data_IF_992907056954
#
_entry.id   IF_992907056954
#
_cell.length_a   1.000
_cell.length_b   1.000
_cell.length_c   1.000
_cell.angle_alpha   90.00
_cell.angle_beta   90.00
_cell.angle_gamma   90.00
#
_symmetry.space_group_name_H-M   'P 1'
#
loop_
_entity.id
_entity.type
_entity.pdbx_description
1 polymer ?
#
# COMPACT_ATOMS: atom_id res chain seq x y z
N UNK A 1 -26.45 -64.60 10.73
CA UNK A 1 -25.46 -63.88 11.40
C UNK A 1 -24.62 -63.24 10.23
N UNK A 2 -24.11 -63.57 8.90
CA UNK A 2 -23.58 -62.68 7.55
C UNK A 2 -24.47 -61.49 7.20
N UNK A 3 -25.48 -61.80 7.16
CA UNK A 3 -25.96 -60.24 6.90
C UNK A 3 -26.68 -59.27 8.22
N UNK A 4 -27.11 -59.24 9.38
CA UNK A 4 -26.46 -58.30 10.60
C UNK A 4 -24.99 -57.79 10.23
N UNK A 5 -24.43 -58.34 10.39
CA UNK A 5 -23.11 -57.83 10.21
C UNK A 5 -22.48 -57.37 8.91
N UNK A 6 -23.25 -57.31 7.83
CA UNK A 6 -22.81 -56.92 6.49
C UNK A 6 -23.64 -54.93 7.05
N UNK A 7 -25.23 -55.39 7.64
CA UNK A 7 -25.88 -54.38 7.48
C UNK A 7 -24.89 -53.43 8.66
N UNK A 8 -24.58 -53.92 9.91
CA UNK A 8 -24.14 -52.98 10.71
C UNK A 8 -21.94 -52.37 10.33
N UNK A 9 -22.03 -52.87 9.32
CA UNK A 9 -20.41 -52.69 8.51
C UNK A 9 -20.61 -51.01 7.39
N UNK A 10 -22.06 -51.46 6.90
CA UNK A 10 -23.02 -50.04 6.14
C UNK A 10 -23.10 -49.53 7.21
N UNK A 11 -23.60 -49.37 8.17
CA UNK A 11 -24.33 -48.32 9.51
C UNK A 11 -22.93 -47.44 9.64
N UNK A 12 -21.99 -48.20 10.18
CA UNK A 12 -20.68 -47.96 10.62
C UNK A 12 -19.72 -46.99 9.49
N UNK A 13 -19.80 -47.50 8.50
CA UNK A 13 -19.31 -47.00 7.29
C UNK A 13 -20.18 -45.66 6.98
N UNK A 14 -21.05 -45.52 7.21
CA UNK A 14 -22.40 -44.77 6.82
C UNK A 14 -22.34 -43.22 8.03
N UNK A 15 -21.88 -43.88 9.08
CA UNK A 15 -21.53 -42.65 10.30
C UNK A 15 -20.29 -41.75 10.06
N UNK A 16 -19.27 -42.50 9.26
CA UNK A 16 -18.25 -41.22 8.89
C UNK A 16 -19.26 -40.39 7.88
N UNK A 17 -20.08 -40.33 6.85
CA UNK A 17 -19.96 -39.94 5.57
C UNK A 17 -20.26 -38.45 5.82
N UNK A 18 -20.87 -38.35 6.92
CA UNK A 18 -21.42 -36.95 7.12
C UNK A 18 -20.36 -35.73 7.66
N UNK A 19 -19.02 -36.58 8.14
CA UNK A 19 -17.75 -36.12 8.60
C UNK A 19 -16.75 -35.67 7.32
N UNK A 20 -16.61 -36.56 6.45
CA UNK A 20 -16.04 -36.63 5.18
C UNK A 20 -16.59 -35.69 4.45
N UNK A 21 -18.12 -35.53 4.19
CA UNK A 21 -18.92 -34.03 3.26
C UNK A 21 -18.31 -33.26 3.84
N UNK A 22 -18.57 -33.13 4.96
CA UNK A 22 -17.65 -31.35 5.64
C UNK A 22 -16.41 -31.43 5.50
N UNK A 23 -15.59 -32.33 5.55
CA UNK A 23 -14.30 -32.06 4.95
C UNK A 23 -13.87 -31.84 3.31
N UNK A 24 -14.71 -32.44 2.80
CA UNK A 24 -14.48 -32.37 1.32
C UNK A 24 -15.11 -30.90 1.17
N UNK A 25 -16.49 -30.52 1.58
CA UNK A 25 -16.91 -28.90 1.60
C UNK A 25 -16.16 -27.87 2.29
N UNK A 26 -15.61 -28.28 3.19
CA UNK A 26 -14.33 -27.23 3.71
C UNK A 26 -13.41 -27.30 2.93
N UNK A 27 -12.83 -28.05 2.25
CA UNK A 27 -11.43 -27.97 1.75
C UNK A 27 -12.23 -27.56 0.41
N UNK A 28 -12.88 -27.59 -0.86
CA UNK A 28 -13.58 -27.13 -1.54
C UNK A 28 -13.85 -25.61 -1.36
N UNK A 29 -14.06 -24.74 -0.14
CA UNK A 29 -14.72 -23.68 -0.09
C UNK A 29 -13.86 -22.48 0.20
N UNK A 30 -13.40 -21.69 -0.83
CA UNK A 30 -12.39 -20.97 -1.15
C UNK A 30 -13.16 -19.74 0.06
N UNK A 31 -11.64 -19.09 0.45
CA UNK A 31 -12.15 -17.78 1.34
C UNK A 31 -12.78 -16.64 0.40
N UNK A 32 -13.52 -16.15 1.50
CA UNK A 32 -14.02 -14.58 0.73
C UNK A 32 -13.86 -13.54 1.59
N UNK A 33 -13.44 -12.56 1.08
CA UNK A 33 -12.49 -11.52 1.74
C UNK A 33 -14.09 -10.60 1.73
N UNK A 34 -14.43 -9.75 3.17
CA UNK A 34 -14.82 -8.82 2.75
C UNK A 34 -13.91 -7.69 2.98
N UNK A 35 -14.11 -6.75 2.33
CA UNK A 35 -13.21 -5.27 2.66
C UNK A 35 -14.04 -4.07 2.73
N UNK A 36 -13.84 -3.33 4.06
CA UNK A 36 -14.81 -2.11 4.35
C UNK A 36 -13.39 -1.01 4.12
N UNK A 37 -13.84 0.31 3.46
CA UNK A 37 -13.06 1.18 3.62
C UNK A 37 -13.62 2.36 4.65
N UNK A 38 -12.81 3.14 5.12
CA UNK A 38 -13.06 4.25 5.87
C UNK A 38 -13.50 5.62 5.09
N UNK A 39 -14.09 6.88 5.48
CA UNK A 39 -14.30 7.73 5.05
C UNK A 39 -13.99 8.43 4.26
N UNK A 40 -12.17 8.38 4.70
CA UNK A 40 -11.43 9.38 4.40
C UNK A 40 -9.89 8.90 3.68
N UNK A 41 -9.82 9.36 3.25
CA UNK A 41 -7.95 9.12 1.94
C UNK A 41 -7.02 10.00 2.59
N UNK A 42 -5.65 9.79 3.40
CA UNK A 42 -4.47 10.81 2.57
C UNK A 42 -4.17 10.89 1.51
N UNK A 43 -4.51 11.43 0.91
CA UNK A 43 -3.67 12.04 -0.54
C UNK A 43 -2.44 12.83 -0.20
N UNK A 44 -1.15 12.34 -0.78
CA UNK A 44 0.04 12.77 -0.45
C UNK A 44 1.12 13.08 -1.72
N UNK A 45 1.93 13.92 -1.68
CA UNK A 45 3.33 14.03 -2.27
C UNK A 45 4.58 13.86 -1.78
N UNK A 46 5.09 12.68 -1.45
CA UNK A 46 6.16 12.60 -0.64
C UNK A 46 7.68 11.97 -1.15
N UNK A 47 8.99 11.83 -0.51
CA UNK A 47 10.10 11.61 -1.45
C UNK A 47 10.02 10.39 -2.26
N UNK A 48 8.64 9.33 -1.67
CA UNK A 48 8.29 8.53 -2.47
C UNK A 48 7.28 8.52 -3.53
N UNK A 49 7.23 10.32 -3.93
CA UNK A 49 6.51 10.36 -5.17
C UNK A 49 4.78 10.51 -4.64
N UNK A 50 3.69 10.51 -5.89
CA UNK A 50 2.29 10.60 -5.50
C UNK A 50 2.13 9.14 -4.80
N UNK A 51 1.36 9.28 -3.39
CA UNK A 51 1.07 8.65 -2.43
C UNK A 51 -0.47 8.27 -1.97
N UNK A 52 -1.72 7.72 -2.02
CA UNK A 52 -2.59 7.19 -1.17
C UNK A 52 -2.48 6.40 -0.26
N UNK A 53 -2.72 6.71 1.13
CA UNK A 53 -3.16 6.30 2.24
C UNK A 53 -4.72 6.29 2.66
N UNK A 54 -5.14 4.82 2.84
CA UNK A 54 -6.17 4.27 2.78
C UNK A 54 -6.15 3.42 4.12
N UNK A 55 -7.31 3.88 4.45
CA UNK A 55 -7.83 3.31 6.23
C UNK A 55 -8.88 2.52 5.89
N UNK A 56 -8.47 0.22 5.97
CA UNK A 56 -9.08 -0.59 4.86
C UNK A 56 -9.32 -1.54 5.96
N UNK A 57 -10.56 -2.33 6.56
CA UNK A 57 -11.13 -3.43 7.25
C UNK A 57 -11.27 -4.46 6.69
N UNK A 58 -10.33 -5.35 7.40
CA UNK A 58 -10.46 -7.00 6.83
C UNK A 58 -11.09 -7.64 7.43
N UNK A 59 -12.12 -7.95 6.70
CA UNK A 59 -12.44 -9.81 7.66
C UNK A 59 -12.70 -10.88 6.59
N UNK A 60 -11.90 -12.03 6.91
CA UNK A 60 -12.71 -13.52 5.67
C UNK A 60 -13.18 -13.84 6.07
N UNK A 61 -14.38 -14.13 5.28
CA UNK A 61 -15.49 -15.67 5.69
C UNK A 61 -14.87 -16.60 5.12
N UNK A 62 -15.23 -17.88 5.57
CA UNK A 62 -14.69 -19.64 5.77
C UNK A 62 -13.87 -19.94 6.25
N UNK A 63 -12.49 -19.65 5.94
CA UNK A 63 -11.42 -19.68 6.82
C UNK A 63 -10.36 -18.26 6.63
N UNK A 64 -9.62 -18.31 7.14
CA UNK A 64 -8.44 -17.31 7.61
C UNK A 64 -7.79 -17.25 6.15
N UNK A 65 -7.46 -16.03 5.66
CA UNK A 65 -6.66 -15.72 4.34
C UNK A 65 -5.82 -14.98 4.74
N UNK A 66 -4.45 -15.11 3.82
CA UNK A 66 -3.34 -14.48 3.98
C UNK A 66 -3.49 -13.40 2.82
N UNK A 67 -3.31 -11.94 3.06
CA UNK A 67 -3.56 -11.40 2.13
C UNK A 67 -1.66 -11.09 1.77
N UNK A 68 -1.41 -11.15 0.10
CA UNK A 68 -0.17 -10.80 -0.20
C UNK A 68 0.51 -9.78 -1.28
N UNK A 69 -1.11 -9.35 -1.34
CA UNK A 69 -0.08 -8.10 -2.60
C UNK A 69 -1.53 -7.24 -2.30
N UNK A 70 -1.51 -5.92 -2.16
CA UNK A 70 -2.10 -4.68 -2.79
C UNK A 70 -2.03 -4.09 -3.77
N UNK A 71 -2.99 -4.00 -4.71
CA UNK A 71 -2.42 -3.14 -6.05
C UNK A 71 -3.96 -2.09 -6.38
N UNK A 72 -3.54 -0.73 -6.45
CA UNK A 72 -4.38 0.12 -6.47
C UNK A 72 -4.58 1.15 -7.94
N UNK A 73 -5.42 0.84 -8.46
CA UNK A 73 -5.28 1.36 -9.79
C UNK A 73 -6.64 2.77 -10.02
N UNK A 74 -5.72 3.74 -10.35
CA UNK A 74 -6.17 5.25 -10.38
C UNK A 74 -6.97 5.88 -11.41
N UNK A 75 -8.03 6.61 -11.86
CA UNK A 75 -8.50 6.91 -12.90
C UNK A 75 -8.93 8.12 -12.98
N UNK A 76 -7.99 9.23 -13.36
CA UNK A 76 -8.51 10.64 -13.64
C UNK A 76 -9.50 11.15 -14.29
N UNK A 77 -10.13 12.28 -13.92
CA UNK A 77 -11.21 12.97 -15.07
C UNK A 77 -10.76 12.70 -16.36
N UNK A 78 -9.56 12.64 -16.86
CA UNK A 78 -9.21 12.53 -18.19
C UNK A 78 -8.80 10.98 -19.07
N UNK A 79 -9.46 10.41 -17.63
CA UNK A 79 -8.91 8.64 -18.02
C UNK A 79 -7.54 8.41 -17.73
N UNK A 80 -6.89 9.21 -17.47
CA UNK A 80 -5.31 9.01 -17.39
C UNK A 80 -5.18 7.71 -16.23
N UNK A 81 -4.62 6.60 -15.95
CA UNK A 81 -4.47 5.32 -15.64
C UNK A 81 -3.10 5.36 -14.95
N UNK A 82 -3.00 5.60 -13.33
CA UNK A 82 -2.06 5.38 -12.32
C UNK A 82 -2.06 4.50 -11.72
N UNK A 83 -0.91 3.32 -11.73
CA UNK A 83 -0.85 2.09 -10.65
C UNK A 83 -0.16 2.65 -9.70
N UNK A 84 -0.41 2.44 -8.57
CA UNK A 84 -0.11 2.37 -7.22
C UNK A 84 0.15 0.99 -6.37
N UNK A 85 0.95 1.00 -5.75
CA UNK A 85 1.25 -0.65 -5.03
C UNK A 85 1.53 -0.41 -3.50
N UNK A 86 1.06 -1.47 -2.81
CA UNK A 86 0.90 -1.03 -1.15
C UNK A 86 2.89 -1.25 -1.21
N UNK A 87 2.94 -0.63 -0.56
CA UNK A 87 4.56 -0.20 0.11
C UNK A 87 4.87 -0.57 1.74
N UNK A 88 3.40 -0.26 2.54
CA UNK A 88 3.50 -0.32 3.78
C UNK A 88 2.06 -0.15 4.86
N UNK A 89 2.14 -1.05 5.45
CA UNK A 89 0.36 -0.53 6.40
C UNK A 89 1.02 -0.56 7.53
N UNK A 90 -0.27 0.15 8.55
CA UNK A 90 -0.29 0.62 10.47
C UNK A 90 -1.14 0.03 10.52
N UNK A 91 -0.85 -0.10 11.92
CA UNK A 91 -1.84 -0.14 12.87
C UNK A 91 -2.08 0.58 14.00
N UNK A 92 -2.80 1.08 14.43
CA UNK A 92 -3.57 2.04 15.56
C UNK A 92 -3.43 0.91 16.66
N UNK A 93 -2.70 1.50 17.73
CA UNK A 93 -2.99 -0.16 19.02
C UNK A 93 -4.13 1.01 20.35
N UNK A 94 -3.65 2.30 19.87
CA UNK A 94 -4.01 2.99 21.21
C UNK A 94 -4.01 4.56 20.46
N UNK A 95 -5.08 5.15 20.96
CA UNK A 95 -5.59 6.44 20.43
C UNK A 95 -5.82 7.22 22.35
N UNK A 96 -4.70 7.89 22.40
CA UNK A 96 -5.06 8.67 23.81
C UNK A 96 -5.25 9.98 23.50
N UNK A 97 -7.05 10.69 23.39
CA UNK A 97 -7.52 11.80 22.78
C UNK A 97 -7.46 12.97 24.70
N UNK A 98 -6.89 13.67 24.53
CA UNK A 98 -6.92 14.52 25.62
C UNK A 98 -7.52 16.03 25.30
N UNK A 99 -7.99 16.64 25.93
CA UNK A 99 -8.50 18.32 25.42
C UNK A 99 -7.47 18.98 23.98
N UNK A 100 -6.61 18.94 24.50
CA UNK A 100 -5.54 19.89 23.88
C UNK A 100 -4.66 18.81 23.31
N UNK A 101 -4.29 17.91 23.06
CA UNK A 101 -3.77 16.51 22.34
C UNK A 101 -3.93 15.33 21.87
N UNK A 102 -3.69 14.64 20.90
CA UNK A 102 -4.19 13.49 20.70
C UNK A 102 -2.96 12.91 20.48
N UNK A 103 -2.67 11.34 21.23
CA UNK A 103 -1.13 10.42 21.61
C UNK A 103 -1.89 9.38 20.55
N UNK A 104 -1.00 9.20 19.14
CA UNK A 104 -1.80 7.52 18.31
C UNK A 104 -0.66 6.64 18.71
N UNK A 105 -0.54 5.35 19.62
CA UNK A 105 0.46 4.35 19.34
C UNK A 105 -0.50 3.74 18.59
N UNK A 106 0.75 2.88 17.75
CA UNK A 106 1.21 2.31 16.41
C UNK A 106 2.02 1.70 15.81
N UNK A 107 1.85 1.00 14.94
CA UNK A 107 2.99 -0.22 14.80
C UNK A 107 3.10 0.80 12.91
N UNK A 108 3.69 0.53 12.32
CA UNK A 108 3.87 0.88 10.77
C UNK A 108 4.71 -0.24 10.67
N UNK A 109 5.08 -1.10 9.64
CA UNK A 109 5.48 -1.99 9.32
C UNK A 109 5.54 -1.78 7.40
N UNK A 110 6.46 -2.38 7.13
CA UNK A 110 6.75 -2.64 5.41
C UNK A 110 5.76 -3.88 4.89
N UNK A 111 5.20 -3.50 3.52
CA UNK A 111 4.04 -4.36 3.46
C UNK A 111 4.88 -5.60 2.75
N UNK A 112 4.42 -6.61 3.06
CA UNK A 112 4.74 -8.14 2.81
C UNK A 112 3.00 -9.31 2.87
N UNK A 113 3.17 -9.41 3.89
CA UNK A 113 1.85 -10.02 3.69
C UNK A 113 1.20 -10.05 5.15
N UNK A 114 -0.20 -9.94 5.57
CA UNK A 114 -0.62 -10.13 6.36
C UNK A 114 -1.68 -11.30 6.54
N UNK A 115 -2.52 -11.65 7.53
CA UNK A 115 -3.23 -12.67 7.93
C UNK A 115 -4.80 -11.95 8.43
N UNK A 116 -5.83 -12.10 7.00
CA UNK A 116 -7.28 -11.82 7.70
C UNK A 116 -7.65 -12.66 8.07
N UNK A 117 -8.35 -12.51 9.49
CA UNK A 117 -9.38 -13.61 10.20
C UNK A 117 -10.95 -13.94 9.90
N UNK A 118 -11.13 -15.20 9.88
CA UNK A 118 -12.33 -15.52 9.67
C UNK A 118 -13.14 -14.62 10.79
N UNK A 119 -13.15 -14.69 11.98
CA UNK A 119 -14.16 -14.14 13.29
C UNK A 119 -13.29 -12.93 14.04
N UNK A 120 -12.07 -12.27 13.25
CA UNK A 120 -11.76 -10.82 13.63
C UNK A 120 -11.32 -9.94 12.63
N UNK A 121 -12.25 -8.55 12.81
CA UNK A 121 -12.15 -7.52 11.91
C UNK A 121 -10.62 -7.06 12.14
N UNK A 122 -9.93 -6.61 10.90
CA UNK A 122 -8.45 -6.63 11.26
C UNK A 122 -8.48 -5.28 10.45
N UNK A 123 -8.05 -3.73 11.12
CA UNK A 123 -8.13 -2.46 10.76
C UNK A 123 -6.34 -2.21 10.36
N UNK A 124 -6.35 -1.35 9.31
CA UNK A 124 -5.29 -1.35 8.19
C UNK A 124 -5.32 -0.04 7.61
N UNK A 125 -3.88 0.76 8.58
CA UNK A 125 -3.69 2.35 7.13
C UNK A 125 -2.99 1.72 6.38
N UNK A 126 -3.50 1.41 4.79
CA UNK A 126 -2.40 1.12 3.85
C UNK A 126 -1.53 1.69 2.80
N UNK A 127 -0.37 2.14 2.93
CA UNK A 127 -0.17 2.92 2.37
C UNK A 127 0.27 2.78 1.01
N UNK A 128 -0.27 3.59 0.40
CA UNK A 128 -0.16 2.78 -1.61
C UNK A 128 0.79 3.81 -2.17
N UNK A 129 1.96 3.41 -2.94
CA UNK A 129 2.97 4.17 -3.21
C UNK A 129 2.63 4.32 -4.94
N UNK A 130 3.15 5.25 -5.86
CA UNK A 130 3.18 5.25 -7.38
C UNK A 130 4.37 4.11 -8.26
N UNK A 131 3.86 3.16 -8.89
CA UNK A 131 5.08 2.11 -9.32
C UNK A 131 6.11 2.72 -10.10
N UNK A 132 5.14 3.76 -10.94
CA UNK A 132 6.29 4.58 -11.70
C UNK A 132 7.08 5.24 -11.55
N UNK A 133 7.58 6.12 -10.44
CA UNK A 133 8.24 6.71 -9.47
C UNK A 133 9.24 6.02 -9.41
N UNK A 134 8.71 4.79 -8.09
CA UNK A 134 9.46 3.90 -7.64
C UNK A 134 10.65 3.50 -8.53
N UNK A 135 9.81 2.84 -9.76
CA UNK A 135 11.09 2.31 -10.61
C UNK A 135 11.92 2.96 -11.11
N UNK A 136 11.86 3.97 -11.14
CA UNK A 136 12.44 4.91 -12.40
C UNK A 136 13.72 5.88 -11.08
N UNK A 137 13.23 6.12 -10.19
CA UNK A 137 13.80 6.45 -8.98
C UNK A 137 14.85 5.39 -8.89
N UNK A 138 14.69 4.03 -8.76
CA UNK A 138 15.77 3.28 -8.11
C UNK A 138 16.75 3.08 -9.49
N UNK A 139 15.97 3.10 -10.84
CA UNK A 139 16.71 3.07 -12.08
C UNK A 139 17.80 3.87 -11.29
N UNK A 140 17.44 5.24 -11.45
CA UNK A 140 18.28 6.67 -11.35
C UNK A 140 18.91 6.19 -10.24
N UNK A 141 18.83 6.26 -9.19
CA UNK A 141 19.69 6.07 -8.07
C UNK A 141 20.98 5.11 -8.21
N UNK A 142 20.45 3.74 -8.95
CA UNK A 142 21.66 3.25 -9.16
C UNK A 142 22.61 3.18 -9.59
N UNK A 143 22.92 4.14 -10.94
CA UNK A 143 23.45 4.87 -11.80
C UNK A 143 24.29 6.28 -10.79
N UNK A 144 23.75 6.98 -9.83
CA UNK A 144 24.08 7.84 -9.13
C UNK A 144 25.13 6.84 -8.36
N UNK A 145 24.15 5.90 -7.56
CA UNK A 145 25.58 4.69 -6.69
C UNK A 145 27.02 4.92 -7.47
N UNK A 146 26.58 4.09 -8.69
CA UNK A 146 27.99 3.39 -9.61
C UNK A 146 29.16 5.13 -9.80
N UNK A 147 28.18 6.11 -9.73
CA UNK A 147 29.13 7.33 -10.03
C UNK A 147 29.61 7.69 -8.60
N UNK A 148 29.26 7.76 -7.69
CA UNK A 148 29.62 7.67 -6.51
C UNK A 148 31.10 6.61 -6.13
N UNK A 149 30.61 5.37 -6.26
CA UNK A 149 31.44 4.38 -5.91
C UNK A 149 33.04 4.45 -6.53
N UNK A 150 32.55 4.93 -8.13
CA UNK A 150 33.61 5.33 -8.79
C UNK A 150 34.57 6.38 -8.60
N UNK A 151 34.33 6.86 -7.83
CA UNK A 151 34.82 8.37 -7.39
C UNK A 151 35.40 7.91 -6.48
N UNK A 152 34.92 6.89 -5.58
CA UNK A 152 35.46 6.40 -4.22
C UNK A 152 36.83 5.84 -4.65
N UNK A 153 36.78 4.98 -5.54
CA UNK A 153 37.95 4.51 -5.75
C UNK A 153 39.01 5.61 -6.09
N UNK A 154 38.99 6.45 -6.77
CA UNK A 154 39.71 7.74 -7.21
C UNK A 154 40.19 8.49 -6.11
N UNK A 155 39.76 8.23 -4.62
CA UNK A 155 40.29 9.09 -3.52
C UNK A 155 39.56 10.22 -3.38
N UNK A 156 38.55 10.91 -4.04
CA UNK A 156 37.89 11.74 -3.98
C UNK A 156 36.74 11.77 -4.66
N UNK A 157 35.44 12.41 -3.36
CA UNK A 157 33.91 12.31 -3.92
C UNK A 157 33.65 13.82 -4.49
N UNK A 158 33.49 14.48 -5.35
CA UNK A 158 33.58 15.71 -5.66
C UNK A 158 31.78 15.57 -5.96
N UNK A 159 30.95 16.32 -4.91
CA UNK A 159 29.40 16.57 -5.21
C UNK A 159 29.28 17.19 -6.18
N UNK A 160 29.74 18.14 -6.43
CA UNK A 160 29.23 18.96 -7.55
C UNK A 160 30.03 18.45 -8.72
N UNK A 161 30.51 17.48 -9.26
CA UNK A 161 30.38 16.50 -10.27
C UNK A 161 29.20 15.77 -10.37
N UNK A 162 28.52 15.41 -9.26
CA UNK A 162 27.51 14.11 -9.09
C UNK A 162 26.11 15.14 -9.35
N UNK A 163 25.89 16.21 -8.74
CA UNK A 163 25.09 16.89 -8.90
C UNK A 163 24.66 17.83 -10.32
N UNK A 164 26.05 17.85 -11.52
CA UNK A 164 25.56 18.17 -12.93
C UNK A 164 25.61 17.16 -13.30
N UNK A 165 25.90 15.74 -13.02
CA UNK A 165 25.18 14.45 -13.62
C UNK A 165 24.08 14.45 -14.29
N UNK A 166 23.54 13.68 -15.45
CA UNK A 166 22.22 13.92 -15.91
C UNK A 166 21.62 12.85 -15.43
N UNK A 167 21.53 11.94 -14.44
CA UNK A 167 21.57 11.29 -13.60
C UNK A 167 20.77 12.01 -12.05
N UNK A 168 20.97 12.59 -11.66
CA UNK A 168 21.18 13.81 -10.37
C UNK A 168 19.73 14.84 -11.22
N UNK A 169 20.18 15.17 -12.33
CA UNK A 169 19.55 15.98 -12.81
C UNK A 169 17.91 15.32 -12.91
N UNK A 170 17.95 14.14 -13.52
CA UNK A 170 17.04 13.53 -14.21
C UNK A 170 16.49 12.99 -13.12
N UNK A 171 16.81 12.50 -11.42
CA UNK A 171 15.78 12.43 -10.37
C UNK A 171 15.54 13.75 -9.85
N UNK A 172 15.80 14.63 -10.14
CA UNK A 172 15.13 16.22 -9.67
C UNK A 172 14.09 16.19 -10.66
N UNK A 173 14.32 16.36 -12.09
CA UNK A 173 13.29 16.19 -12.13
C UNK A 173 12.11 15.27 -12.59
N UNK A 174 12.52 14.15 -12.64
CA UNK A 174 11.19 12.93 -12.00
C UNK A 174 10.57 13.60 -10.81
N UNK A 175 10.74 14.00 -9.53
CA UNK A 175 10.33 14.78 -8.52
C UNK A 175 9.45 15.64 -9.15
N UNK A 176 9.71 16.56 -10.35
CA UNK A 176 8.86 17.99 -10.27
C UNK A 176 7.99 16.98 -11.26
N UNK A 177 7.70 15.90 -12.30
CA UNK A 177 7.31 15.69 -13.42
C UNK A 177 6.31 14.99 -12.64
N UNK A 178 6.32 14.06 -11.80
CA UNK A 178 5.38 12.65 -10.93
C UNK A 178 4.82 12.77 -10.02
N UNK A 179 4.08 14.15 -10.13
CA UNK A 179 2.88 14.44 -8.77
C UNK A 179 1.51 14.16 -10.37
N UNK A 180 0.93 12.80 -9.72
CA UNK A 180 -0.10 12.99 -10.47
C UNK A 180 -1.64 13.67 -10.33
N UNK A 181 -1.42 13.84 -9.04
CA UNK A 181 -2.67 14.83 -8.50
C UNK A 181 -2.90 16.18 -8.93
N UNK A 182 -4.02 16.68 -9.64
CA UNK A 182 -4.82 17.50 -10.53
C UNK A 182 -6.24 17.77 -9.71
N UNK A 183 -6.78 19.33 -9.55
CA UNK A 183 -7.89 19.44 -9.05
C UNK A 183 -9.33 18.13 -10.28
N UNK A 184 -10.29 18.14 -9.33
CA UNK A 184 -10.98 17.03 -10.16
C UNK A 184 -11.34 15.64 -9.25
N UNK A 185 -11.96 14.84 -9.71
CA UNK A 185 -12.42 13.46 -9.57
C UNK A 185 -11.71 12.88 -9.28
N UNK A 186 -11.52 11.39 -9.09
CA UNK A 186 -10.86 10.14 -8.87
C UNK A 186 -11.44 9.21 -8.88
N UNK A 187 -11.62 8.15 -9.52
CA UNK A 187 -12.28 6.88 -9.55
C UNK A 187 -10.77 5.91 -9.26
N UNK A 188 -10.82 5.16 -8.10
CA UNK A 188 -9.93 4.10 -7.46
C UNK A 188 -10.67 2.74 -7.40
N UNK A 189 -9.52 1.39 -7.60
CA UNK A 189 -10.00 0.08 -8.21
C UNK A 189 -8.79 -0.74 -7.07
N UNK A 190 -9.28 -0.44 -5.97
CA UNK A 190 -8.37 -1.39 -4.95
C UNK A 190 -8.56 -2.97 -5.16
N UNK A 191 -7.20 -3.68 -5.68
CA UNK A 191 -7.39 -4.72 -5.70
C UNK A 191 -6.42 -5.83 -4.78
N UNK A 192 -6.97 -6.50 -3.94
CA UNK A 192 -6.76 -7.40 -3.08
C UNK A 192 -6.75 -8.75 -2.99
N UNK A 193 -5.15 -9.20 -3.36
CA UNK A 193 -5.01 -10.60 -3.71
C UNK A 193 -4.31 -11.55 -2.51
N UNK A 194 -5.14 -12.72 -2.31
CA UNK A 194 -4.89 -13.56 -1.44
C UNK A 194 -4.57 -14.70 -1.90
N UNK A 195 -3.91 -15.52 -0.91
CA UNK A 195 -2.85 -16.71 -1.31
C UNK A 195 -4.08 -17.87 -1.27
N UNK A 196 -3.90 -18.65 -2.89
CA UNK A 196 -4.93 -19.70 -3.31
C UNK A 196 -5.96 -19.25 -4.09
N UNK A 197 -6.40 -17.85 -3.91
CA UNK A 197 -7.59 -17.35 -5.09
C UNK A 197 -6.53 -16.51 -6.30
N UNK A 198 -7.06 -17.24 -7.61
CA UNK A 198 -7.16 -17.01 -8.68
C UNK A 198 -6.70 -15.16 -9.04
N UNK A 199 -7.90 -14.82 -8.53
CA UNK A 199 -8.54 -13.27 -9.17
C UNK A 199 -8.70 -12.75 -7.63
N UNK A 200 -8.47 -11.30 -7.37
CA UNK A 200 -8.58 -10.31 -7.01
C UNK A 200 -9.86 -9.93 -6.12
N UNK A 201 -9.74 -9.35 -4.68
CA UNK A 201 -10.67 -9.03 -4.38
C UNK A 201 -11.25 -7.42 -5.12
N UNK A 202 -12.37 -7.07 -5.16
CA UNK A 202 -12.08 -5.54 -5.68
C UNK A 202 -13.00 -4.76 -5.11
N UNK A 203 -12.65 -3.91 -4.52
CA UNK A 203 -13.13 -2.53 -3.84
C UNK A 203 -12.76 -1.00 -4.48
N UNK A 204 -14.12 -0.26 -5.08
CA UNK A 204 -13.87 0.30 -5.91
C UNK A 204 -14.67 1.61 -5.19
N UNK A 205 -14.01 2.94 -5.12
CA UNK A 205 -14.08 4.18 -4.33
C UNK A 205 -14.10 5.34 -5.38
N UNK A 206 -14.50 6.40 -5.10
CA UNK A 206 -14.59 7.80 -5.82
C UNK A 206 -13.70 8.71 -4.84
N UNK A 207 -13.11 9.68 -4.48
CA UNK A 207 -13.00 11.11 -3.92
C UNK A 207 -12.62 11.95 -5.04
N UNK A 208 -12.50 13.53 -4.16
CA UNK A 208 -12.28 14.34 -5.64
C UNK A 208 -11.26 15.33 -4.50
N UNK A 209 -10.16 16.12 -5.63
CA UNK A 209 -9.21 16.93 -4.88
C UNK A 209 -9.56 18.74 -5.13
N UNK A 210 -9.73 19.41 -4.40
CA UNK A 210 -9.71 20.86 -4.83
C UNK A 210 -8.24 21.74 -4.87
N UNK A 211 -8.24 22.97 -5.33
CA UNK A 211 -7.46 23.97 -5.45
C UNK A 211 -6.08 23.69 -4.54
N UNK A 212 -6.80 24.15 -3.61
CA UNK A 212 -6.08 24.20 -2.34
C UNK A 212 -5.62 22.59 -2.22
N UNK A 213 -5.88 21.84 -2.17
CA UNK A 213 -5.36 20.34 -2.07
C UNK A 213 -4.27 20.31 -2.89
N UNK A 214 -4.54 20.49 -4.18
CA UNK A 214 -3.43 20.40 -5.47
C UNK A 214 -2.02 21.28 -5.08
N UNK A 215 -1.93 22.51 -4.65
CA UNK A 215 -1.21 23.31 -4.15
C UNK A 215 -0.49 23.12 -3.06
N UNK A 216 -1.20 22.49 -2.21
CA UNK A 216 -0.86 22.01 -0.46
C UNK A 216 0.40 21.19 -1.29
N UNK A 217 -0.11 19.96 -1.95
CA UNK A 217 0.77 19.14 -2.00
C UNK A 217 1.86 19.33 -3.33
N UNK A 218 1.85 20.14 -3.90
CA UNK A 218 2.77 21.20 -5.54
C UNK A 218 3.69 21.96 -4.18
N UNK A 219 3.97 22.05 -3.49
CA UNK A 219 4.48 23.04 -1.96
C UNK A 219 5.79 21.56 -1.50
N UNK A 220 5.30 20.22 -1.23
CA UNK A 220 5.78 19.10 -0.83
C UNK A 220 7.28 18.62 -1.77
N UNK A 221 7.02 18.97 -3.08
CA UNK A 221 8.17 18.64 -3.78
C UNK A 221 9.85 19.27 -3.39
N UNK A 222 9.65 20.23 -3.23
CA UNK A 222 10.89 20.80 -2.50
C UNK A 222 11.24 20.47 -1.32
N UNK A 223 9.99 19.90 -0.40
CA UNK A 223 10.82 19.10 0.73
C UNK A 223 11.26 17.63 0.35
N UNK A 224 10.54 17.20 -0.54
CA UNK A 224 10.51 15.70 -1.46
C UNK A 224 12.22 15.36 -2.09
N UNK A 225 12.79 16.77 -2.69
CA UNK A 225 13.96 16.87 -3.49
C UNK A 225 14.89 16.90 -2.48
N UNK A 226 15.24 17.78 -1.51
CA UNK A 226 15.85 17.86 -0.32
C UNK A 226 15.85 16.71 0.54
N UNK A 227 15.27 16.19 0.91
CA UNK A 227 15.05 14.84 1.94
C UNK A 227 15.75 13.73 0.87
N UNK A 228 15.37 13.49 -0.34
CA UNK A 228 16.25 12.85 -1.22
C UNK A 228 17.37 13.21 -1.41
N UNK A 229 17.90 14.09 -1.74
CA UNK A 229 19.37 15.22 -1.59
C UNK A 229 19.81 14.67 -0.50
N UNK A 230 19.79 14.76 0.92
CA UNK A 230 20.56 14.50 2.26
C UNK A 230 20.82 13.08 2.33
N UNK A 231 19.76 11.99 1.63
CA UNK A 231 20.08 10.59 2.05
C UNK A 231 20.71 10.29 1.12
N UNK A 232 21.83 11.28 0.13
CA UNK A 232 23.65 10.74 -0.32
C UNK A 232 24.05 12.05 -0.19
N UNK A 233 24.02 12.62 0.22
CA UNK A 233 24.98 13.93 0.77
C UNK A 233 24.09 14.33 2.33
N UNK A 234 24.48 13.44 3.38
CA UNK A 234 24.03 14.10 4.44
C UNK A 234 24.73 15.19 5.00
N UNK A 235 23.93 16.10 5.92
CA UNK A 235 24.63 16.89 6.67
C UNK A 235 24.22 17.18 8.10
N UNK A 236 24.76 17.81 9.11
CA UNK A 236 24.36 18.35 10.17
C UNK A 236 22.75 18.29 10.42
N UNK A 237 22.03 19.47 9.50
CA UNK A 237 20.83 19.73 9.79
C UNK A 237 19.74 18.56 9.55
N UNK A 238 18.78 18.21 10.87
CA UNK A 238 17.46 17.46 10.74
C UNK A 238 16.88 18.51 10.03
N UNK A 239 16.21 17.05 8.88
CA UNK A 239 14.88 17.69 8.16
C UNK A 239 13.62 17.31 9.60
N UNK A 240 12.93 18.39 9.22
CA UNK A 240 11.23 17.81 9.94
C UNK A 240 10.62 17.71 9.25
N UNK A 241 9.80 16.15 8.75
CA UNK A 241 9.20 15.31 7.96
C UNK A 241 7.39 16.41 8.13
N UNK A 242 7.88 17.46 7.94
CA UNK A 242 6.19 17.75 7.99
C UNK A 242 5.87 18.29 6.73
N UNK A 243 5.11 16.73 5.96
CA UNK A 243 4.31 16.75 5.11
C UNK A 243 2.73 17.27 5.25
N UNK A 244 2.68 17.79 3.72
CA UNK A 244 0.91 18.18 3.78
C UNK A 244 0.69 17.23 2.93
N UNK A 245 -0.63 16.98 3.48
CA UNK A 245 -1.59 16.25 3.18
C UNK A 245 -3.02 16.57 2.67
N UNK A 246 -3.97 16.34 1.82
CA UNK A 246 -5.20 16.37 1.47
C UNK A 246 -5.82 15.41 2.10
N UNK A 247 -7.05 15.33 2.79
CA UNK A 247 -8.18 14.49 3.40
C UNK A 247 -9.42 14.72 2.35
N UNK A 248 -9.39 13.93 1.42
CA UNK A 248 -10.52 13.73 0.72
C UNK A 248 -11.44 12.76 1.79
N UNK A 249 -12.59 13.06 1.25
CA UNK A 249 -13.88 12.09 1.40
C UNK A 249 -13.85 11.35 0.46
N UNK A 250 -14.37 9.65 0.94
CA UNK A 250 -13.85 8.96 0.18
C UNK A 250 -15.60 8.14 0.06
N UNK A 251 -16.22 8.41 -1.07
CA UNK A 251 -17.48 7.34 -1.73
C UNK A 251 -17.49 6.15 -1.90
N UNK A 252 -18.10 5.16 -1.20
CA UNK A 252 -17.94 3.54 -2.23
C UNK A 252 -18.71 3.56 -3.51
N UNK A 253 -18.19 2.82 -4.83
CA UNK A 253 -18.82 2.71 -5.44
C UNK A 253 -19.87 1.50 -5.93
#
# INVERSE_FOLDING_TARGET
MDTLFKITAVLGALAWMPQIIKWIVSWLRKPKLNIICDNEAQVGYIAFGSVLNVNLSFISKHKSSLVENMELIIKDNNNSTYNLNWAWYGETYYELKAPFASATMGKQQKAIAFVSYRDALVEKLVGFHSVYFREKKKELINKINQLIENQKYTGNINVDTIKQSSEYIDLMRLCDDSIIWKKGSYTASCKVYIAGNKSPFIYNFKFSLTETDISNLKSNIKLAKLIIEKSYFPDENKIEDNWLWASPTIEKL
#
